data_IF_698761234590
#
_entry.id   IF_698761234590
#
_cell.length_a   1.000
_cell.length_b   1.000
_cell.length_c   1.000
_cell.angle_alpha   90.00
_cell.angle_beta   90.00
_cell.angle_gamma   90.00
#
_symmetry.space_group_name_H-M   'P 1'
#
loop_
_entity.id
_entity.type
_entity.pdbx_description
1 polymer ?
#
# COMPACT_ATOMS: atom_id res chain seq x y z
N UNK A 1 -2.57 -8.01 58.19
CA UNK A 1 -2.04 -7.22 57.11
C UNK A 1 -2.54 -7.59 55.56
N UNK A 2 -3.44 -6.62 55.63
CA UNK A 2 -4.60 -6.64 54.30
C UNK A 2 -3.98 -5.37 53.02
N UNK A 3 -3.74 -5.94 51.96
CA UNK A 3 -3.14 -4.86 50.77
C UNK A 3 -4.17 -3.98 50.12
N UNK A 4 -4.20 -2.79 50.16
CA UNK A 4 -5.44 -2.21 49.25
C UNK A 4 -5.23 -2.64 47.92
N UNK A 5 -6.41 -3.13 47.38
CA UNK A 5 -6.33 -3.60 46.05
C UNK A 5 -6.71 -1.84 45.52
N UNK A 6 -5.70 -1.16 44.34
CA UNK A 6 -5.86 0.07 43.67
C UNK A 6 -6.85 -0.50 43.13
N UNK A 7 -8.11 -0.01 42.38
CA UNK A 7 -9.19 0.15 41.64
C UNK A 7 -8.54 1.50 40.65
N UNK A 8 -8.15 1.04 39.01
CA UNK A 8 -8.10 1.76 38.33
C UNK A 8 -9.22 1.96 37.24
N UNK A 9 -9.67 3.09 37.52
CA UNK A 9 -10.80 3.46 36.46
C UNK A 9 -10.63 3.97 35.15
N UNK A 10 -10.48 2.95 34.26
CA UNK A 10 -10.59 3.28 32.22
C UNK A 10 -11.85 4.21 32.29
N UNK A 11 -11.23 5.44 32.06
CA UNK A 11 -12.57 6.39 31.64
C UNK A 11 -12.39 5.75 29.97
N UNK A 12 -13.72 5.36 29.67
CA UNK A 12 -13.72 4.88 28.64
C UNK A 12 -14.59 6.45 27.85
N UNK A 13 -13.51 7.02 26.99
CA UNK A 13 -13.60 7.94 26.18
C UNK A 13 -15.00 7.14 25.24
N UNK A 14 -16.49 7.96 25.64
CA UNK A 14 -17.11 7.57 24.65
C UNK A 14 -17.20 8.23 23.23
N UNK A 15 -16.03 7.79 22.05
CA UNK A 15 -15.96 8.92 21.34
C UNK A 15 -17.48 8.64 20.47
N UNK A 16 -18.27 9.91 20.76
CA UNK A 16 -19.53 10.13 20.05
C UNK A 16 -19.31 10.06 18.42
N UNK A 17 -19.88 8.95 18.10
CA UNK A 17 -19.66 8.69 16.39
C UNK A 17 -20.93 9.79 16.22
N UNK A 18 -20.74 10.88 14.97
CA UNK A 18 -21.32 12.21 14.56
C UNK A 18 -22.52 11.29 13.62
N UNK A 19 -23.85 11.59 14.11
CA UNK A 19 -24.78 11.07 13.41
C UNK A 19 -25.01 11.93 12.25
N UNK A 20 -25.54 11.18 11.11
CA UNK A 20 -26.27 11.92 9.87
C UNK A 20 -27.40 12.81 9.62
N UNK A 21 -26.89 13.96 9.43
CA UNK A 21 -27.89 15.36 10.43
C UNK A 21 -27.41 16.37 11.19
N UNK A 22 -26.56 15.51 12.16
CA UNK A 22 -25.58 16.59 12.99
C UNK A 22 -24.69 17.39 12.64
N UNK A 23 -24.15 17.23 11.54
CA UNK A 23 -22.90 17.71 10.80
C UNK A 23 -23.56 18.95 10.44
N UNK A 24 -22.43 20.55 10.30
CA UNK A 24 -23.12 21.40 10.10
C UNK A 24 -23.32 21.51 8.44
N UNK A 25 -24.53 22.19 8.24
CA UNK A 25 -24.69 21.99 6.61
C UNK A 25 -24.06 23.29 6.36
N UNK A 26 -22.37 23.36 5.30
CA UNK A 26 -21.34 24.57 5.14
C UNK A 26 -20.98 24.12 4.01
N UNK A 27 -21.30 25.42 2.58
CA UNK A 27 -20.66 25.16 1.44
C UNK A 27 -19.15 25.23 1.67
N UNK A 28 -18.61 23.97 0.50
CA UNK A 28 -16.88 24.34 0.58
C UNK A 28 -16.31 25.76 -0.05
N UNK A 29 -15.96 26.49 0.91
CA UNK A 29 -15.06 27.63 0.65
C UNK A 29 -13.96 28.36 1.81
N UNK A 30 -14.01 29.52 1.60
CA UNK A 30 -13.09 30.46 2.49
C UNK A 30 -14.21 30.49 3.80
N UNK A 31 -15.28 30.67 3.86
CA UNK A 31 -15.97 30.69 5.51
C UNK A 31 -16.40 28.80 6.26
N UNK A 32 -15.63 28.40 5.72
CA UNK A 32 -16.14 26.63 6.45
C UNK A 32 -15.44 26.75 7.48
N UNK A 33 -15.41 25.97 8.22
CA UNK A 33 -14.31 25.93 9.52
C UNK A 33 -13.84 24.99 9.39
N UNK A 34 -12.34 24.95 9.39
CA UNK A 34 -11.45 24.04 9.32
C UNK A 34 -10.82 23.04 10.13
N UNK A 35 -10.65 22.23 10.08
CA UNK A 35 -10.13 20.40 10.59
C UNK A 35 -11.40 19.83 11.18
N UNK A 36 -12.98 20.34 10.91
CA UNK A 36 -14.00 19.59 11.17
C UNK A 36 -14.56 19.16 10.48
N UNK A 37 -15.63 18.37 10.67
CA UNK A 37 -16.71 17.63 9.78
C UNK A 37 -17.45 18.11 9.36
N UNK A 38 -17.71 18.64 7.79
CA UNK A 38 -19.05 19.82 7.28
C UNK A 38 -19.84 18.70 6.59
N UNK A 39 -20.93 18.90 6.00
CA UNK A 39 -21.80 18.85 5.36
C UNK A 39 -22.26 19.64 4.30
N UNK A 40 -22.24 19.06 3.05
CA UNK A 40 -22.97 19.90 1.95
C UNK A 40 -23.75 19.04 0.93
N UNK A 41 -23.72 19.59 -0.02
CA UNK A 41 -24.84 18.95 -1.13
C UNK A 41 -24.17 19.33 -2.50
N UNK A 42 -24.55 18.43 -3.52
CA UNK A 42 -23.67 18.36 -4.57
C UNK A 42 -24.73 19.30 -5.61
N UNK A 43 -24.33 19.56 -6.62
CA UNK A 43 -24.95 20.53 -7.67
C UNK A 43 -26.15 19.48 -8.11
N UNK A 44 -26.10 18.16 -8.19
CA UNK A 44 -26.84 16.69 -8.14
C UNK A 44 -27.61 16.23 -7.16
N UNK A 45 -27.55 17.32 -6.34
CA UNK A 45 -28.66 17.23 -5.00
C UNK A 45 -28.18 16.12 -4.45
N UNK A 46 -26.84 15.65 -4.09
CA UNK A 46 -26.42 14.30 -3.25
C UNK A 46 -25.45 14.51 -2.14
N UNK A 47 -25.92 13.92 -1.04
CA UNK A 47 -24.94 14.91 0.75
C UNK A 47 -23.72 14.25 -0.10
N UNK A 48 -22.85 14.78 0.65
CA UNK A 48 -21.01 14.54 1.25
C UNK A 48 -20.62 15.04 2.33
N UNK A 49 -20.16 14.21 3.08
CA UNK A 49 -19.03 15.00 4.27
C UNK A 49 -17.46 15.36 3.62
N UNK A 50 -17.35 16.27 4.65
CA UNK A 50 -16.05 16.84 3.81
C UNK A 50 -15.21 17.52 5.23
N UNK A 51 -14.07 17.73 4.92
CA UNK A 51 -12.92 17.87 6.08
C UNK A 51 -12.04 19.51 5.51
N UNK A 52 -11.55 20.19 5.80
CA UNK A 52 -11.02 21.37 5.11
C UNK A 52 -9.59 21.12 5.93
N UNK A 53 -8.43 21.01 5.42
CA UNK A 53 -7.16 20.93 6.56
C UNK A 53 -7.14 22.47 7.20
N UNK A 54 -6.45 22.66 8.23
CA UNK A 54 -5.95 23.38 9.31
C UNK A 54 -5.13 24.77 8.67
N UNK A 55 -4.40 24.20 7.75
CA UNK A 55 -3.96 25.25 6.76
C UNK A 55 -4.40 25.36 5.80
N UNK A 56 -3.72 26.47 5.25
CA UNK A 56 -4.36 27.14 3.91
C UNK A 56 -3.24 26.27 2.78
N UNK A 57 -1.79 25.48 3.45
CA UNK A 57 -1.31 24.98 2.11
C UNK A 57 -1.80 24.32 1.03
N UNK A 58 -1.46 23.95 -0.20
CA UNK A 58 -2.07 23.72 -1.65
C UNK A 58 -2.07 22.07 -1.13
N UNK A 59 -3.69 21.80 -1.36
CA UNK A 59 -4.02 20.62 -0.93
C UNK A 59 -4.00 19.64 -1.57
N UNK A 60 -3.90 17.75 -1.19
CA UNK A 60 -4.38 17.21 -2.15
C UNK A 60 -5.74 17.12 -1.98
N UNK A 61 -6.61 16.61 -2.56
CA UNK A 61 -8.09 16.59 -2.90
C UNK A 61 -7.96 14.47 -2.70
N UNK A 62 -8.82 14.54 -1.37
CA UNK A 62 -8.84 12.58 -1.04
C UNK A 62 -10.02 12.70 -1.22
N UNK A 63 -11.23 12.02 -2.19
CA UNK A 63 -12.22 11.55 -2.28
C UNK A 63 -12.73 9.83 -2.07
N UNK A 64 -12.87 9.75 -0.34
CA UNK A 64 -13.23 8.33 0.15
C UNK A 64 -14.48 7.75 -0.26
N UNK A 65 -14.75 6.88 -1.15
CA UNK A 65 -15.51 5.87 -1.77
C UNK A 65 -16.08 4.90 -0.68
N UNK A 66 -17.34 4.78 -0.22
CA UNK A 66 -17.43 3.70 0.76
C UNK A 66 -18.17 2.76 -0.15
N UNK A 67 -18.06 1.26 0.72
CA UNK A 67 -18.80 0.35 0.21
C UNK A 67 -20.03 -0.40 0.11
N UNK A 68 -20.70 -1.33 -0.20
CA UNK A 68 -21.94 -1.62 -0.90
C UNK A 68 -22.65 -1.15 0.64
N UNK A 69 -23.78 -0.81 0.46
CA UNK A 69 -25.07 -0.80 1.74
C UNK A 69 -24.88 0.85 2.67
N UNK A 70 -23.34 1.32 2.66
CA UNK A 70 -23.45 2.46 2.98
C UNK A 70 -23.29 4.10 2.89
N UNK A 71 -23.37 4.74 3.31
CA UNK A 71 -23.42 6.24 2.95
C UNK A 71 -22.30 7.44 3.35
N UNK A 72 -22.26 8.79 2.61
CA UNK A 72 -21.40 9.86 2.98
C UNK A 72 -20.65 9.52 4.26
N UNK A 73 -21.24 9.30 5.86
CA UNK A 73 -20.65 9.39 6.90
C UNK A 73 -19.64 8.36 6.77
N UNK A 74 -19.60 7.43 6.45
CA UNK A 74 -19.05 5.74 6.26
C UNK A 74 -17.20 6.17 6.55
N UNK A 75 -16.75 7.54 5.98
CA UNK A 75 -15.89 7.32 5.64
C UNK A 75 -14.95 8.03 7.48
N UNK A 76 -15.61 9.04 7.79
CA UNK A 76 -15.30 9.90 8.74
C UNK A 76 -15.67 8.72 9.99
N UNK A 77 -16.27 7.56 10.12
CA UNK A 77 -16.52 6.90 11.23
C UNK A 77 -15.54 6.01 11.13
N UNK A 78 -14.70 5.72 10.14
CA UNK A 78 -13.92 4.75 10.23
C UNK A 78 -12.38 5.15 9.87
N UNK A 79 -11.88 6.59 9.33
CA UNK A 79 -10.68 6.94 9.57
C UNK A 79 -10.53 8.49 10.20
N UNK A 80 -9.62 8.19 11.36
CA UNK A 80 -9.87 9.32 12.10
C UNK A 80 -9.51 10.92 11.73
N UNK A 81 -10.32 11.15 10.13
CA UNK A 81 -10.56 12.31 9.79
C UNK A 81 -10.83 13.61 10.70
N UNK A 82 -11.81 13.26 11.41
CA UNK A 82 -11.89 15.22 12.19
C UNK A 82 -11.09 14.91 13.01
N UNK A 83 -10.66 13.97 13.63
CA UNK A 83 -9.28 14.02 14.61
C UNK A 83 -7.85 14.13 13.96
N UNK A 84 -8.24 15.26 12.93
CA UNK A 84 -7.10 15.81 11.80
C UNK A 84 -5.78 14.07 11.82
N UNK A 85 -5.81 13.07 11.83
CA UNK A 85 -4.90 12.07 11.62
C UNK A 85 -4.48 11.25 11.09
N UNK A 86 -5.50 11.40 9.75
CA UNK A 86 -6.38 10.71 8.59
C UNK A 86 -5.51 12.28 7.72
N UNK A 87 -4.66 12.01 7.42
CA UNK A 87 -4.19 13.05 5.89
C UNK A 87 -4.70 14.02 6.44
N UNK A 88 -4.20 14.75 7.60
CA UNK A 88 -4.11 16.25 8.38
C UNK A 88 -4.27 17.86 7.21
N UNK A 89 -3.44 17.55 6.27
CA UNK A 89 -3.01 18.59 5.20
C UNK A 89 -4.10 18.55 3.96
N UNK A 90 -4.90 17.49 4.01
CA UNK A 90 -5.78 17.15 2.51
C UNK A 90 -7.04 17.97 2.53
N UNK A 91 -8.16 18.17 1.56
CA UNK A 91 -9.07 17.83 1.61
C UNK A 91 -9.54 16.69 1.93
N UNK A 92 -10.89 16.22 2.59
CA UNK A 92 -10.78 14.80 2.88
C UNK A 92 -12.97 14.89 2.34
N UNK A 93 -13.35 14.78 1.18
CA UNK A 93 -14.65 14.37 0.72
C UNK A 93 -15.05 12.94 0.57
N UNK A 94 -16.49 12.75 1.24
CA UNK A 94 -17.03 11.53 1.30
C UNK A 94 -18.43 11.78 0.60
N UNK A 95 -18.59 11.12 -0.12
CA UNK A 95 -20.12 11.35 -1.42
C UNK A 95 -20.81 9.52 -1.18
N UNK A 96 -21.96 9.93 -1.55
CA UNK A 96 -22.63 8.81 -1.63
C UNK A 96 -22.70 8.65 -3.15
N UNK A 97 -23.08 7.35 -3.58
CA UNK A 97 -23.40 6.50 -4.99
C UNK A 97 -24.24 7.23 -5.24
N UNK A 98 -25.02 7.46 -6.37
CA UNK A 98 -26.23 7.59 -7.01
C UNK A 98 -27.06 6.49 -6.76
N UNK A 99 -26.91 5.40 -6.50
CA UNK A 99 -27.68 4.28 -6.64
C UNK A 99 -27.99 3.63 -5.14
N UNK A 100 -29.68 3.88 -5.20
CA UNK A 100 -30.46 3.49 -3.73
C UNK A 100 -30.03 2.19 -3.51
N UNK A 101 -30.15 1.45 -2.59
CA UNK A 101 -29.67 -0.06 -2.59
C UNK A 101 -31.15 -0.44 -0.90
N UNK A 102 -31.72 0.38 -1.00
CA UNK A 102 -32.76 -0.11 0.58
C UNK A 102 -32.19 0.90 1.97
N UNK A 103 -32.89 1.05 2.75
CA UNK A 103 -31.97 0.69 4.56
C UNK A 103 -31.87 2.64 4.49
N UNK A 104 -31.76 3.48 3.50
CA UNK A 104 -30.52 4.62 3.12
C UNK A 104 -28.84 4.70 2.86
N UNK A 105 -28.75 3.85 2.46
CA UNK A 105 -28.06 3.43 2.16
C UNK A 105 -27.74 3.62 0.28
N UNK A 106 -26.86 3.70 -0.42
CA UNK A 106 -26.27 4.09 -1.60
C UNK A 106 -25.31 3.35 -2.31
N UNK A 107 -25.17 3.24 -3.58
CA UNK A 107 -24.06 2.09 -4.32
C UNK A 107 -23.18 2.84 -5.41
N UNK A 108 -22.07 2.42 -5.39
CA UNK A 108 -21.57 2.85 -6.96
C UNK A 108 -21.58 2.03 -7.91
N UNK A 109 -22.45 1.72 -8.86
CA UNK A 109 -22.96 0.60 -9.48
C UNK A 109 -22.05 0.88 -11.53
N UNK A 110 -20.72 1.69 -11.35
CA UNK A 110 -19.83 1.39 -12.38
C UNK A 110 -20.57 2.39 -13.75
N UNK A 111 -21.27 3.36 -13.57
CA UNK A 111 -22.03 3.79 -14.85
C UNK A 111 -21.49 5.28 -15.11
N UNK A 112 -21.51 6.02 -15.93
CA UNK A 112 -21.85 7.42 -16.28
C UNK A 112 -22.30 8.23 -15.11
N UNK A 113 -23.55 7.84 -14.23
CA UNK A 113 -24.21 8.48 -13.51
C UNK A 113 -23.30 8.75 -12.12
N UNK A 114 -22.59 7.23 -11.71
CA UNK A 114 -21.27 7.68 -10.85
C UNK A 114 -20.40 8.68 -11.04
N UNK A 115 -20.12 7.91 -12.39
CA UNK A 115 -18.63 8.92 -12.67
C UNK A 115 -19.15 10.60 -12.60
N UNK A 116 -19.87 10.84 -13.36
CA UNK A 116 -20.52 12.30 -13.77
C UNK A 116 -20.42 12.86 -12.25
N UNK A 117 -21.00 11.98 -11.57
CA UNK A 117 -21.14 12.95 -9.92
C UNK A 117 -19.54 13.10 -9.48
N UNK A 118 -18.95 11.88 -9.05
CA UNK A 118 -17.37 12.00 -8.69
C UNK A 118 -16.79 13.34 -9.88
N UNK A 119 -17.15 12.77 -10.59
CA UNK A 119 -16.15 14.02 -11.42
C UNK A 119 -16.82 15.53 -11.84
N UNK A 120 -18.29 15.99 -11.15
CA UNK A 120 -18.38 16.82 -10.76
C UNK A 120 -17.66 17.82 -9.47
N UNK A 121 -18.10 16.48 -8.60
CA UNK A 121 -17.18 16.87 -7.12
C UNK A 121 -15.83 17.53 -7.42
N UNK A 122 -15.09 16.97 -8.16
CA UNK A 122 -13.75 16.79 -8.08
C UNK A 122 -13.74 18.51 -8.90
N UNK A 123 -14.03 18.54 -9.82
CA UNK A 123 -14.13 20.23 -10.29
C UNK A 123 -14.76 21.10 -9.66
N UNK A 124 -15.68 20.38 -9.00
CA UNK A 124 -16.21 21.80 -7.93
C UNK A 124 -15.45 22.15 -6.84
N UNK A 125 -14.57 21.33 -6.47
CA UNK A 125 -13.62 21.34 -5.47
C UNK A 125 -12.51 21.96 -6.11
N UNK A 126 -11.93 21.85 -7.23
CA UNK A 126 -10.92 22.16 -7.81
C UNK A 126 -11.31 23.69 -8.49
N UNK A 127 -11.96 24.53 -8.56
CA UNK A 127 -13.13 25.80 -8.80
C UNK A 127 -13.11 26.57 -7.70
N UNK A 128 -12.70 25.57 -6.33
CA UNK A 128 -12.61 26.27 -5.02
C UNK A 128 -11.20 26.85 -4.08
N UNK A 129 -10.33 25.48 -4.92
CA UNK A 129 -9.04 25.85 -3.68
C UNK A 129 -7.95 25.32 -4.85
N UNK A 130 -7.30 25.62 -4.70
CA UNK A 130 -5.84 25.47 -5.23
C UNK A 130 -5.22 23.89 -4.82
N UNK A 131 -5.71 23.26 -5.66
CA UNK A 131 -5.72 21.68 -5.54
C UNK A 131 -4.40 21.29 -6.35
N UNK A 132 -3.25 20.37 -5.17
CA UNK A 132 -2.12 20.02 -5.85
C UNK A 132 -2.56 18.18 -6.41
N UNK A 133 -3.00 17.86 -6.22
CA UNK A 133 -3.46 16.36 -6.61
C UNK A 133 -4.61 16.05 -6.01
N UNK A 134 -5.19 15.21 -6.75
CA UNK A 134 -6.67 14.20 -6.62
C UNK A 134 -6.47 12.93 -6.35
N UNK A 135 -6.80 12.07 -5.58
CA UNK A 135 -7.04 10.60 -5.26
C UNK A 135 -7.89 10.53 -4.69
N UNK A 136 -8.41 9.08 -5.39
CA UNK A 136 -9.75 8.25 -4.67
C UNK A 136 -9.51 7.24 -3.81
N UNK A 137 -9.71 6.76 -3.04
CA UNK A 137 -9.76 5.86 -1.69
C UNK A 137 -10.78 5.43 -1.70
N UNK A 138 -11.23 3.84 -2.64
CA UNK A 138 -11.76 2.85 -2.51
C UNK A 138 -12.15 2.25 -1.57
N UNK A 139 -13.20 1.19 -0.74
CA UNK A 139 -13.70 0.32 0.13
C UNK A 139 -14.27 -0.61 -0.98
N UNK A 140 -14.28 -1.92 -0.36
CA UNK A 140 -15.44 -2.78 -1.01
C UNK A 140 -15.67 -2.57 -2.38
N UNK A 141 -16.80 -2.31 -2.76
CA UNK A 141 -17.54 -1.55 -4.22
C UNK A 141 -17.01 0.06 -4.05
N UNK A 142 -16.59 0.56 -3.26
CA UNK A 142 -15.96 1.85 -3.70
C UNK A 142 -14.57 1.60 -4.28
N UNK A 143 -13.83 0.24 -4.24
CA UNK A 143 -12.35 -0.34 -4.53
C UNK A 143 -12.74 -0.39 -6.24
N UNK A 144 -14.16 -1.10 -6.15
CA UNK A 144 -14.18 -1.48 -7.77
C UNK A 144 -14.25 -0.33 -8.70
N UNK A 145 -15.44 0.96 -7.94
CA UNK A 145 -15.15 2.00 -8.52
C UNK A 145 -14.13 2.59 -8.97
N UNK A 146 -13.12 2.55 -7.92
CA UNK A 146 -11.78 3.54 -8.22
C UNK A 146 -11.34 2.55 -9.61
N UNK A 147 -11.13 1.69 -9.85
CA UNK A 147 -10.45 0.86 -11.45
C UNK A 147 -11.50 1.39 -12.03
N UNK A 148 -12.64 1.33 -12.40
CA UNK A 148 -13.85 1.95 -13.57
C UNK A 148 -13.35 3.46 -14.00
N UNK A 149 -12.96 4.34 -12.43
CA UNK A 149 -13.06 5.71 -12.88
C UNK A 149 -11.60 6.03 -13.12
N UNK A 150 -10.88 5.28 -12.79
CA UNK A 150 -9.64 5.52 -13.51
C UNK A 150 -9.18 5.28 -14.55
N UNK A 151 -9.98 4.06 -14.97
CA UNK A 151 -9.66 3.80 -16.55
C UNK A 151 -10.74 4.83 -17.78
N UNK A 152 -11.71 5.74 -17.02
CA UNK A 152 -12.94 6.05 -17.81
C UNK A 152 -12.33 8.00 -17.75
N UNK A 153 -11.62 8.49 -16.57
CA UNK A 153 -11.23 9.92 -15.93
C UNK A 153 -9.85 9.92 -15.68
N UNK A 154 -8.89 9.23 -16.45
CA UNK A 154 -7.68 9.35 -15.66
C UNK A 154 -6.72 10.86 -16.05
N UNK A 155 -7.31 11.46 -16.56
CA UNK A 155 -7.15 13.13 -16.28
C UNK A 155 -7.58 14.46 -15.12
N UNK A 156 -8.36 13.36 -14.50
CA UNK A 156 -9.31 13.76 -13.25
C UNK A 156 -8.67 13.95 -12.16
N UNK A 157 -8.08 12.46 -12.35
CA UNK A 157 -6.89 11.56 -10.84
C UNK A 157 -5.46 11.90 -11.18
N UNK A 158 -4.92 11.96 -10.24
CA UNK A 158 -3.41 11.48 -9.95
C UNK A 158 -3.00 10.00 -9.54
N UNK A 159 -4.22 9.66 -8.79
CA UNK A 159 -4.04 8.20 -8.51
C UNK A 159 -4.73 7.40 -7.33
N UNK A 160 -5.39 6.33 -7.07
CA UNK A 160 -5.65 5.96 -6.23
C UNK A 160 -5.55 4.21 -5.32
N UNK A 161 -6.06 4.29 -4.19
CA UNK A 161 -6.02 3.25 -3.11
C UNK A 161 -6.90 2.32 -3.31
N UNK A 162 -7.51 1.69 -3.92
CA UNK A 162 -8.20 0.20 -4.19
C UNK A 162 -8.42 -0.58 -2.44
N UNK A 163 -9.23 -0.73 -1.88
CA UNK A 163 -9.39 -1.73 -1.25
C UNK A 163 -10.13 -2.64 -0.62
N UNK A 164 -10.05 -3.79 -0.87
CA UNK A 164 -10.93 -4.93 -0.55
C UNK A 164 -11.20 -4.83 -1.77
N UNK A 165 -11.31 -4.84 -2.90
CA UNK A 165 -11.93 -4.51 -4.04
C UNK A 165 -11.35 -5.88 -5.29
N UNK A 166 -11.46 -5.75 -6.49
CA UNK A 166 -10.80 -6.25 -8.21
C UNK A 166 -11.42 -5.35 -8.87
N UNK A 167 -10.64 -5.64 -10.33
CA UNK A 167 -10.52 -5.08 -11.27
C UNK A 167 -11.78 -6.24 -11.86
N UNK A 168 -12.92 -5.62 -12.55
CA UNK A 168 -13.73 -6.11 -13.43
C UNK A 168 -13.62 -5.91 -14.66
N UNK A 169 -13.12 -4.82 -15.07
CA UNK A 169 -12.67 -4.50 -16.79
C UNK A 169 -11.46 -4.08 -16.53
N UNK A 170 -10.23 -4.13 -17.60
CA UNK A 170 -9.52 -4.04 -17.92
C UNK A 170 -8.66 -2.81 -19.23
N UNK A 171 -10.23 -2.51 -19.88
CA UNK A 171 -9.56 -1.91 -21.10
C UNK A 171 -9.38 -0.67 -20.60
N UNK A 172 -8.42 0.14 -19.65
CA UNK A 172 -8.26 1.40 -20.15
C UNK A 172 -6.87 1.93 -20.63
N UNK A 173 -7.20 2.98 -20.96
CA UNK A 173 -6.30 3.80 -22.11
C UNK A 173 -5.01 3.91 -21.75
N UNK A 174 -3.52 4.04 -22.09
CA UNK A 174 -2.15 4.60 -22.32
C UNK A 174 -2.23 5.40 -21.27
N UNK A 175 -2.69 6.78 -21.03
CA UNK A 175 -3.22 7.29 -20.39
C UNK A 175 -3.24 7.10 -18.87
N UNK A 176 -4.23 6.26 -18.91
CA UNK A 176 -4.40 5.83 -17.51
C UNK A 176 -2.90 4.99 -16.48
N UNK A 177 -2.79 4.20 -17.85
CA UNK A 177 -1.14 3.28 -17.38
C UNK A 177 -0.02 4.09 -16.84
N UNK A 178 0.41 5.29 -17.66
CA UNK A 178 1.52 5.63 -17.82
C UNK A 178 1.16 6.92 -16.48
N UNK A 179 0.27 7.53 -16.62
CA UNK A 179 -0.11 8.60 -15.51
C UNK A 179 -0.29 8.30 -14.04
N UNK A 180 -0.69 7.41 -14.17
CA UNK A 180 -1.92 7.02 -12.46
C UNK A 180 -0.88 6.44 -11.50
N UNK A 181 -1.18 6.70 -10.13
CA UNK A 181 -0.20 5.88 -8.71
C UNK A 181 -1.59 4.73 -8.63
N UNK A 182 -1.30 3.53 -8.45
CA UNK A 182 -2.26 2.48 -8.15
C UNK A 182 -1.81 1.66 -6.71
N UNK A 183 -2.53 2.10 -5.51
CA UNK A 183 -2.52 1.24 -4.51
C UNK A 183 -3.23 0.09 -4.45
N UNK A 184 -3.03 -0.98 -4.56
CA UNK A 184 -3.92 -2.28 -3.89
C UNK A 184 -4.03 -2.62 -3.10
N UNK A 185 -4.74 -2.55 -1.53
CA UNK A 185 -4.76 -2.26 -0.02
C UNK A 185 -5.39 -3.77 -0.27
N UNK A 186 -5.02 -5.10 0.94
CA UNK A 186 -6.29 -6.32 1.14
C UNK A 186 -5.83 -6.85 2.44
N UNK A 187 -6.72 -7.33 3.33
CA UNK A 187 -6.65 -8.07 4.14
C UNK A 187 -6.58 -9.62 3.92
N UNK A 188 -5.16 -10.59 4.23
CA UNK A 188 -5.17 -11.56 3.84
C UNK A 188 -6.32 -12.51 4.09
N UNK A 189 -7.35 -12.14 5.33
CA UNK A 189 -8.01 -12.96 5.97
C UNK A 189 -9.19 -12.20 5.26
N UNK A 190 -9.43 -11.63 4.15
CA UNK A 190 -10.91 -11.13 3.79
C UNK A 190 -11.79 -12.47 3.69
N UNK A 191 -12.75 -12.23 4.27
CA UNK A 191 -13.89 -13.80 3.49
C UNK A 191 -15.13 -12.82 2.65
N UNK A 192 -14.97 -11.76 2.84
CA UNK A 192 -15.93 -11.37 1.70
C UNK A 192 -15.52 -10.96 -0.11
N UNK A 193 -14.63 -10.39 -0.20
CA UNK A 193 -13.49 -10.40 -1.41
C UNK A 193 -12.64 -10.99 -0.74
N UNK A 194 -12.24 -11.86 -1.27
CA UNK A 194 -10.95 -12.54 -1.32
C UNK A 194 -9.66 -12.40 -1.88
N UNK A 195 -8.59 -12.07 -0.99
CA UNK A 195 -7.14 -11.68 -1.00
C UNK A 195 -7.07 -12.63 -2.62
N UNK A 196 -7.01 -13.16 -3.54
CA UNK A 196 -6.96 -13.54 -4.36
C UNK A 196 -7.47 -12.51 -5.66
N UNK A 197 -8.30 -12.10 -5.57
CA UNK A 197 -8.88 -10.64 -6.18
C UNK A 197 -7.53 -9.85 -6.46
N UNK A 198 -7.32 -9.20 -5.38
CA UNK A 198 -6.16 -8.68 -5.34
C UNK A 198 -4.73 -8.97 -5.82
N UNK A 199 -4.54 -10.25 -5.52
CA UNK A 199 -3.36 -10.42 -6.45
C UNK A 199 -3.31 -10.67 -8.08
N UNK A 200 -4.57 -11.42 -8.71
CA UNK A 200 -5.09 -11.25 -9.90
C UNK A 200 -5.14 -10.12 -10.66
N UNK A 201 -5.67 -8.99 -9.58
CA UNK A 201 -5.85 -7.84 -10.39
C UNK A 201 -4.30 -6.67 -10.09
N UNK A 202 -3.41 -7.34 -9.47
CA UNK A 202 -1.95 -6.31 -9.43
C UNK A 202 -1.09 -7.14 -10.82
N UNK A 203 -1.27 -8.44 -10.78
CA UNK A 203 -0.69 -9.37 -12.02
C UNK A 203 -1.09 -8.58 -13.52
N UNK A 204 -2.75 -8.35 -13.51
CA UNK A 204 -3.58 -8.28 -14.52
C UNK A 204 -2.92 -6.55 -14.99
N UNK A 205 -3.03 -5.64 -14.23
CA UNK A 205 -2.61 -4.66 -14.19
C UNK A 205 -0.98 -3.94 -14.74
N UNK A 206 0.03 -5.19 -14.44
CA UNK A 206 0.99 -5.32 -14.86
C UNK A 206 1.35 -5.22 -16.28
N UNK A 207 0.85 -6.72 -16.78
CA UNK A 207 0.28 -7.19 -17.95
C UNK A 207 -0.24 -6.13 -19.22
N UNK A 208 -1.00 -4.96 -18.29
CA UNK A 208 -1.56 -3.96 -18.55
C UNK A 208 -0.32 -3.04 -19.51
N UNK A 209 0.55 -3.24 -18.63
CA UNK A 209 1.37 -2.01 -18.54
C UNK A 209 1.70 -1.02 -17.56
N UNK A 210 0.54 -0.74 -16.42
CA UNK A 210 0.82 -0.41 -15.44
C UNK A 210 2.10 -0.11 -14.78
N UNK A 211 2.52 1.07 -15.02
CA UNK A 211 4.02 1.55 -14.28
C UNK A 211 3.98 1.90 -12.53
N UNK A 212 3.32 2.48 -12.21
CA UNK A 212 3.26 2.93 -10.69
C UNK A 212 2.20 2.10 -9.95
N UNK A 213 1.91 0.85 -9.89
CA UNK A 213 1.58 -0.24 -8.74
C UNK A 213 2.37 -0.75 -7.77
N UNK A 214 1.31 -0.91 -6.73
CA UNK A 214 1.91 -1.67 -5.39
C UNK A 214 0.66 -2.41 -5.11
N UNK A 215 1.18 -3.21 -4.42
CA UNK A 215 0.17 -4.35 -3.79
C UNK A 215 0.54 -4.18 -2.24
N UNK A 216 -0.34 -4.30 -1.39
CA UNK A 216 -0.48 -4.36 -0.02
C UNK A 216 -0.88 -5.28 0.57
N UNK A 217 -1.01 -6.67 0.96
CA UNK A 217 -1.11 -7.46 1.80
C UNK A 217 -1.21 -7.44 2.92
N UNK A 218 -2.24 -7.01 3.87
CA UNK A 218 -2.10 -7.20 5.72
C UNK A 218 -2.46 -8.12 6.05
N UNK A 219 -1.21 -8.96 6.36
CA UNK A 219 -1.32 -9.99 7.36
C UNK A 219 -1.89 -9.77 9.09
N UNK A 220 -1.79 -10.84 9.78
CA UNK A 220 -2.50 -10.62 11.43
C UNK A 220 -3.76 -10.33 11.30
N UNK A 221 -4.61 -10.39 10.64
CA UNK A 221 -6.05 -9.61 10.61
C UNK A 221 -6.96 -11.21 10.59
N UNK A 222 -8.28 -11.02 11.52
CA UNK A 222 -9.20 -12.43 11.39
C UNK A 222 -10.07 -12.17 10.49
N UNK A 223 -10.89 -13.35 10.24
CA UNK A 223 -12.10 -13.38 9.07
C UNK A 223 -13.00 -12.16 9.27
N UNK A 224 -13.23 -11.75 10.74
CA UNK A 224 -14.06 -10.50 10.60
C UNK A 224 -13.59 -9.08 10.31
N UNK A 225 -12.27 -9.15 10.70
CA UNK A 225 -11.25 -7.86 10.69
C UNK A 225 -10.96 -7.90 9.28
N UNK A 226 -10.63 -8.70 8.27
CA UNK A 226 -10.26 -9.02 6.94
C UNK A 226 -10.76 -7.62 6.02
N UNK A 227 -11.89 -7.75 5.64
CA UNK A 227 -12.30 -7.09 5.34
C UNK A 227 -12.87 -5.08 5.70
N UNK A 228 -12.55 -5.34 6.73
CA UNK A 228 -12.25 -3.77 7.65
C UNK A 228 -11.71 -2.75 7.28
N UNK A 229 -11.92 -1.43 7.10
CA UNK A 229 -11.15 -0.20 6.79
C UNK A 229 -9.51 -0.30 7.72
N UNK A 230 -8.99 -0.03 6.90
CA UNK A 230 -7.36 -0.10 7.52
C UNK A 230 -6.60 1.11 7.46
N UNK A 231 -7.07 1.89 8.20
CA UNK A 231 -7.30 3.65 7.94
C UNK A 231 -5.04 3.96 8.28
N UNK A 232 -4.61 3.18 9.22
CA UNK A 232 -2.98 3.36 8.85
C UNK A 232 -2.36 3.15 7.62
N UNK A 233 -2.77 1.65 6.96
CA UNK A 233 -2.24 1.58 5.89
C UNK A 233 -2.96 1.85 4.45
N UNK A 234 -4.37 2.05 4.74
CA UNK A 234 -4.41 3.76 3.82
C UNK A 234 -3.94 4.66 3.38
N UNK A 235 -3.35 5.17 5.24
CA UNK A 235 -2.44 6.79 4.87
C UNK A 235 -1.12 6.23 4.56
N UNK A 236 -0.49 5.69 5.07
CA UNK A 236 0.71 5.26 4.16
C UNK A 236 0.53 4.24 2.78
N UNK A 237 -0.55 4.10 2.06
CA UNK A 237 -0.12 4.24 0.72
C UNK A 237 -1.11 5.48 -0.24
N UNK A 238 -1.44 6.42 0.65
CA UNK A 238 -2.17 7.92 0.14
C UNK A 238 -0.51 8.68 -0.22
N UNK A 239 0.02 8.33 1.08
CA UNK A 239 1.64 9.00 1.07
C UNK A 239 2.08 8.41 0.04
N UNK A 240 2.69 6.72 -0.31
CA UNK A 240 3.32 6.37 -1.22
C UNK A 240 2.48 7.22 -2.49
N UNK A 241 1.40 7.59 -2.83
CA UNK A 241 1.15 7.81 -3.83
C UNK A 241 1.35 9.25 -4.85
N UNK A 242 1.91 10.19 -3.49
CA UNK A 242 2.27 11.18 -3.39
C UNK A 242 3.79 11.57 -3.42
N UNK A 243 4.47 10.14 -3.58
CA UNK A 243 5.83 10.27 -4.22
C UNK A 243 5.66 9.39 -5.82
N UNK A 244 5.27 8.38 -5.76
CA UNK A 244 4.90 8.49 -7.21
C UNK A 244 4.37 9.39 -8.05
N UNK A 245 3.50 9.95 -7.96
CA UNK A 245 2.59 11.14 -8.80
C UNK A 245 2.81 12.55 -8.62
N UNK A 246 4.45 12.65 -8.28
CA UNK A 246 5.31 13.99 -8.23
C UNK A 246 5.95 14.35 -9.42
N UNK A 247 5.76 15.27 -10.41
CA UNK A 247 6.43 15.25 -11.41
C UNK A 247 7.59 16.93 -11.20
N UNK A 248 7.58 17.02 -9.99
CA UNK A 248 8.28 17.90 -10.68
C UNK A 248 9.99 17.22 -9.41
N UNK A 249 11.27 17.86 -9.69
CA UNK A 249 12.08 17.57 -8.57
C UNK A 249 12.64 17.80 -7.21
N UNK A 250 11.95 19.47 -7.00
CA UNK A 250 11.63 19.63 -5.61
C UNK A 250 10.74 19.35 -4.81
N UNK A 251 9.57 18.47 -5.17
CA UNK A 251 8.81 17.85 -4.64
C UNK A 251 9.38 16.62 -4.19
N UNK A 252 9.74 15.92 -5.61
CA UNK A 252 10.50 14.58 -5.27
C UNK A 252 11.51 14.50 -4.33
N UNK A 253 12.32 15.36 -4.35
CA UNK A 253 13.53 15.31 -3.64
C UNK A 253 12.85 15.66 -1.86
N UNK A 254 12.21 16.53 -1.84
CA UNK A 254 11.50 16.74 0.09
C UNK A 254 10.88 15.79 0.32
N UNK A 255 9.74 14.87 -0.48
CA UNK A 255 9.77 13.57 -0.45
C UNK A 255 10.39 12.64 0.21
N UNK A 256 11.48 12.25 -1.05
CA UNK A 256 12.48 11.05 -0.57
C UNK A 256 13.58 11.52 0.59
N UNK A 257 13.89 12.80 0.96
CA UNK A 257 14.20 13.17 2.07
C UNK A 257 13.72 12.66 3.33
N UNK A 258 12.23 13.30 3.72
CA UNK A 258 11.53 13.32 4.34
C UNK A 258 11.13 11.23 4.93
N UNK A 259 11.40 10.29 3.58
CA UNK A 259 10.79 9.25 3.72
C UNK A 259 11.78 8.55 4.01
N UNK A 260 13.37 8.59 3.70
CA UNK A 260 14.52 8.03 4.39
C UNK A 260 14.73 8.51 5.79
N UNK A 261 14.14 10.18 6.27
CA UNK A 261 14.43 10.01 7.67
C UNK A 261 13.25 9.61 8.45
N UNK A 262 12.08 8.78 7.63
CA UNK A 262 11.04 8.46 8.35
C UNK A 262 11.57 6.96 9.26
N UNK A 263 10.49 6.74 10.48
CA UNK A 263 10.87 5.41 11.07
C UNK A 263 11.14 4.10 10.62
N UNK A 264 10.46 3.92 9.41
CA UNK A 264 10.39 2.65 8.62
C UNK A 264 10.35 3.11 6.83
N UNK A 265 11.78 3.87 6.82
CA UNK A 265 11.94 4.01 5.02
C UNK A 265 11.68 3.08 4.26
N UNK A 266 10.54 3.29 3.25
CA UNK A 266 10.85 2.01 1.88
C UNK A 266 11.14 2.36 1.02
N UNK A 267 12.60 1.52 0.78
CA UNK A 267 13.67 1.66 -0.01
C UNK A 267 13.45 1.55 -1.17
N UNK A 268 12.76 0.56 -1.73
CA UNK A 268 11.68 0.74 -3.04
C UNK A 268 11.15 1.61 -3.93
N UNK A 269 10.74 2.62 -2.32
CA UNK A 269 10.56 3.67 -3.09
C UNK A 269 11.17 4.79 -3.20
N UNK A 270 12.21 4.99 -2.72
CA UNK A 270 13.15 6.17 -2.46
C UNK A 270 14.05 5.24 -3.53
N UNK A 271 14.75 4.54 -3.98
CA UNK A 271 15.70 4.31 -5.07
C UNK A 271 15.07 4.23 -6.20
N UNK A 272 13.68 4.50 -6.80
CA UNK A 272 12.94 4.58 -7.84
C UNK A 272 12.74 6.04 -7.89
N UNK A 273 12.15 6.91 -6.81
CA UNK A 273 11.99 8.22 -6.93
C UNK A 273 13.70 9.12 -6.97
N UNK A 274 15.09 8.02 -6.72
CA UNK A 274 16.02 8.67 -6.94
C UNK A 274 16.33 8.58 -8.37
N UNK A 275 16.16 7.35 -9.01
CA UNK A 275 16.20 7.21 -10.52
C UNK A 275 15.79 8.21 -11.43
N UNK A 276 14.96 8.82 -10.74
CA UNK A 276 13.85 9.92 -12.01
C UNK A 276 14.13 11.06 -11.59
N UNK A 277 15.15 11.19 -10.47
CA UNK A 277 15.13 12.70 -10.30
C UNK A 277 16.25 13.39 -11.45
N UNK A 278 16.91 12.77 -11.90
CA UNK A 278 17.82 13.35 -13.00
C UNK A 278 17.13 13.83 -14.66
N UNK A 279 16.20 13.26 -14.46
CA UNK A 279 15.50 13.74 -15.46
C UNK A 279 14.33 14.46 -15.32
N UNK A 280 13.53 14.44 -13.90
CA UNK A 280 13.28 15.83 -13.75
C UNK A 280 14.39 17.32 -13.44
N UNK A 281 14.98 17.17 -12.82
CA UNK A 281 15.95 18.09 -12.37
C UNK A 281 16.61 18.83 -14.03
N UNK A 282 16.84 17.79 -14.90
CA UNK A 282 17.11 18.47 -16.33
C UNK A 282 15.72 18.95 -16.57
N UNK A 283 14.69 19.14 -16.34
CA UNK A 283 13.07 19.81 -16.76
C UNK A 283 12.97 21.06 -15.99
N UNK A 284 13.78 21.28 -14.90
CA UNK A 284 14.05 22.56 -14.07
C UNK A 284 14.74 23.87 -14.24
N UNK A 285 14.14 24.89 -13.34
CA UNK A 285 14.47 26.13 -13.79
C UNK A 285 15.86 25.99 -14.16
N UNK A 286 16.34 27.00 -14.76
CA UNK A 286 17.98 26.67 -14.72
C UNK A 286 18.89 27.29 -13.53
N UNK A 287 18.42 28.09 -12.65
CA UNK A 287 18.70 28.26 -11.07
C UNK A 287 18.53 27.25 -10.16
N UNK A 288 17.53 26.62 -10.30
CA UNK A 288 17.54 25.54 -9.14
C UNK A 288 18.09 24.77 -9.58
N UNK A 289 18.52 24.13 -10.95
CA UNK A 289 19.19 22.73 -11.43
C UNK A 289 20.45 22.40 -10.54
N UNK A 290 21.15 23.68 -10.20
CA UNK A 290 21.91 23.16 -9.79
C UNK A 290 22.29 22.96 -8.10
N UNK A 291 21.15 23.72 -7.11
CA UNK A 291 20.81 23.38 -6.39
C UNK A 291 20.00 21.50 -5.41
N UNK A 292 19.25 21.35 -6.79
CA UNK A 292 18.37 20.07 -7.12
C UNK A 292 19.43 18.72 -7.39
N UNK A 293 20.75 19.17 -7.87
CA UNK A 293 21.39 18.66 -8.61
C UNK A 293 22.43 17.90 -7.36
N UNK A 294 22.61 18.94 -6.75
CA UNK A 294 23.27 18.38 -5.36
C UNK A 294 22.66 17.60 -4.30
N UNK A 295 21.40 18.39 -3.95
CA UNK A 295 20.13 17.47 -3.18
C UNK A 295 20.12 16.22 -3.22
N UNK A 296 19.97 15.58 -4.69
CA UNK A 296 19.98 14.24 -5.40
C UNK A 296 21.37 13.71 -5.39
N UNK A 297 22.57 14.70 -5.17
CA UNK A 297 23.67 13.69 -5.01
C UNK A 297 24.18 13.06 -3.88
N UNK A 298 23.29 13.76 -3.09
CA UNK A 298 23.49 13.86 -1.44
C UNK A 298 22.66 12.56 -0.88
N UNK A 299 21.41 12.78 -1.41
CA UNK A 299 19.88 11.23 -1.38
C UNK A 299 20.91 10.56 -1.98
N UNK A 300 21.59 10.08 -2.85
CA UNK A 300 22.09 9.16 -3.60
C UNK A 300 23.58 8.29 -3.18
N UNK A 301 24.30 9.78 -2.13
CA UNK A 301 25.01 9.17 -1.04
C UNK A 301 25.10 8.57 0.02
N UNK A 302 23.41 8.95 0.49
CA UNK A 302 22.85 8.42 1.60
C UNK A 302 22.49 7.13 1.53
N UNK A 303 21.73 6.73 0.27
CA UNK A 303 21.31 5.76 -0.22
C UNK A 303 22.09 4.42 -0.68
N UNK A 304 23.11 4.73 -1.43
CA UNK A 304 24.49 4.08 -0.90
C UNK A 304 25.18 3.37 0.53
N UNK A 305 25.24 4.57 1.77
CA UNK A 305 25.58 4.07 2.99
C UNK A 305 24.59 3.26 3.25
N UNK A 306 23.43 3.57 3.75
CA UNK A 306 22.22 2.67 3.53
C UNK A 306 22.54 0.82 3.20
N UNK A 307 22.92 0.82 1.58
CA UNK A 307 22.97 -0.25 1.39
C UNK A 307 24.18 -0.94 1.02
N UNK A 308 25.16 -0.22 1.89
CA UNK A 308 26.52 -0.74 2.08
C UNK A 308 26.49 -1.36 3.93
N UNK A 309 25.82 -0.67 4.68
CA UNK A 309 25.52 -1.04 5.77
C UNK A 309 24.49 -2.36 5.87
N UNK A 310 23.34 -1.97 4.98
CA UNK A 310 22.92 -3.13 4.73
C UNK A 310 23.63 -4.67 4.43
N UNK A 311 24.65 -4.88 3.24
CA UNK A 311 25.31 -5.97 2.64
C UNK A 311 26.87 -6.21 3.82
N UNK A 312 26.92 -5.72 4.70
CA UNK A 312 27.73 -5.68 5.71
C UNK A 312 27.01 -6.73 7.06
N UNK A 313 26.03 -6.11 7.52
CA UNK A 313 24.79 -6.60 8.18
C UNK A 313 24.38 -8.16 7.78
N UNK A 314 24.30 -8.63 6.26
CA UNK A 314 24.21 -9.72 5.99
C UNK A 314 24.83 -10.55 5.69
N UNK A 315 26.21 -10.07 5.27
CA UNK A 315 27.71 -10.55 5.42
C UNK A 315 27.85 -11.30 6.98
N UNK A 316 27.73 -10.61 7.89
CA UNK A 316 27.68 -10.85 9.18
C UNK A 316 27.06 -12.08 9.52
N UNK A 317 25.65 -11.84 9.51
CA UNK A 317 24.72 -13.42 9.87
C UNK A 317 25.12 -14.27 8.57
N UNK A 318 25.55 -14.20 7.73
CA UNK A 318 26.16 -15.48 6.86
C UNK A 318 27.09 -16.06 7.36
N UNK A 319 28.14 -15.35 8.34
CA UNK A 319 28.83 -16.05 8.39
C UNK A 319 28.75 -16.44 9.44
N UNK A 320 27.47 -16.32 10.51
CA UNK A 320 27.29 -16.76 11.51
C UNK A 320 27.07 -18.46 11.45
N UNK A 321 27.92 -19.37 11.91
CA UNK A 321 27.57 -20.71 11.64
C UNK A 321 25.77 -21.21 12.84
N UNK A 322 25.86 -20.52 13.78
CA UNK A 322 24.59 -20.33 14.78
C UNK A 322 22.92 -20.13 14.13
N UNK A 323 23.37 -19.28 13.18
CA UNK A 323 22.19 -18.80 12.54
C UNK A 323 21.68 -19.40 12.10
N UNK A 324 20.81 -20.14 13.00
CA UNK A 324 19.19 -21.20 12.53
C UNK A 324 18.62 -20.57 11.79
N UNK A 325 18.18 -19.47 11.93
CA UNK A 325 17.27 -18.87 10.89
C UNK A 325 17.83 -18.33 9.46
N UNK A 326 17.23 -19.65 8.26
CA UNK A 326 17.75 -18.86 7.17
C UNK A 326 16.62 -18.00 6.39
N UNK A 327 15.32 -17.80 7.32
CA UNK A 327 14.59 -16.98 6.49
C UNK A 327 14.39 -15.20 6.77
N UNK A 328 14.69 -14.89 8.01
CA UNK A 328 14.64 -13.77 8.24
C UNK A 328 15.82 -13.38 7.24
N UNK A 329 16.94 -13.55 6.99
CA UNK A 329 18.40 -12.95 5.89
C UNK A 329 18.10 -12.92 4.67
N UNK A 330 17.69 -13.95 4.52
CA UNK A 330 16.85 -14.63 3.28
C UNK A 330 16.05 -13.49 2.63
N UNK A 331 14.99 -13.16 3.68
CA UNK A 331 13.60 -12.47 3.09
C UNK A 331 14.25 -10.66 2.98
N UNK A 332 15.25 -10.05 4.02
CA UNK A 332 16.36 -9.17 3.65
C UNK A 332 16.56 -9.21 2.41
N UNK A 333 17.36 -9.91 1.74
CA UNK A 333 17.91 -10.38 0.49
C UNK A 333 17.06 -10.15 -0.34
N UNK A 334 16.01 -10.76 -0.60
CA UNK A 334 14.68 -10.13 -1.45
C UNK A 334 14.07 -9.23 -1.68
N UNK A 335 14.46 -8.06 -0.50
CA UNK A 335 13.74 -7.10 -0.24
C UNK A 335 14.68 -5.95 -1.19
N UNK A 336 15.80 -6.25 -0.51
CA UNK A 336 16.81 -5.11 -1.17
C UNK A 336 17.40 -5.77 -2.62
N UNK A 337 17.13 -6.85 -3.10
CA UNK A 337 17.08 -7.15 -4.26
C UNK A 337 16.07 -6.33 -5.10
N UNK A 338 15.05 -6.39 -4.70
CA UNK A 338 13.57 -5.46 -5.08
C UNK A 338 14.03 -4.18 -5.46
N UNK A 339 14.62 -3.87 -4.19
CA UNK A 339 14.68 -2.36 -3.79
C UNK A 339 16.18 -1.77 -4.83
N UNK A 340 17.10 -2.60 -4.81
CA UNK A 340 18.38 -2.06 -5.55
C UNK A 340 18.61 -2.72 -6.45
N UNK A 341 18.21 -4.08 -6.82
CA UNK A 341 18.88 -5.01 -8.17
C UNK A 341 18.98 -4.50 -9.11
N UNK A 342 18.85 -3.15 -9.73
CA UNK A 342 19.50 -2.41 -10.76
C UNK A 342 20.72 -1.50 -10.42
N UNK A 343 20.82 -1.09 -8.87
CA UNK A 343 22.23 -0.44 -8.68
C UNK A 343 23.41 -0.96 -8.92
N UNK A 344 24.41 0.20 -8.95
CA UNK A 344 25.12 0.08 -9.26
C UNK A 344 26.44 -0.59 -8.09
N UNK A 345 25.96 -0.57 -7.03
CA UNK A 345 26.74 -1.12 -5.69
C UNK A 345 26.20 -2.34 -5.25
N UNK A 346 24.63 -2.53 -5.73
CA UNK A 346 24.65 -3.51 -5.35
C UNK A 346 25.02 -4.84 -6.25
N UNK A 347 24.88 -4.64 -7.90
CA UNK A 347 25.65 -5.13 -8.67
C UNK A 347 27.06 -5.99 -7.95
N UNK A 348 27.79 -4.69 -7.88
CA UNK A 348 29.14 -4.99 -7.94
C UNK A 348 29.28 -5.76 -6.49
N UNK A 349 29.33 -5.66 -5.32
CA UNK A 349 29.05 -6.02 -4.25
C UNK A 349 28.28 -7.02 -3.47
N UNK A 350 27.19 -6.94 -4.19
CA UNK A 350 26.05 -8.55 -3.87
C UNK A 350 26.08 -9.48 -4.92
N UNK A 351 27.34 -9.40 -5.60
CA UNK A 351 27.33 -10.68 -6.52
C UNK A 351 26.95 -11.99 -6.24
N UNK A 352 27.47 -12.08 -5.16
CA UNK A 352 27.51 -13.59 -4.66
C UNK A 352 25.75 -13.87 -4.21
N UNK A 353 25.50 -13.11 -3.71
CA UNK A 353 23.88 -12.99 -2.99
C UNK A 353 22.84 -13.20 -4.54
N UNK A 354 23.12 -12.26 -5.26
CA UNK A 354 22.21 -12.53 -6.80
C UNK A 354 22.23 -13.50 -7.38
N UNK A 355 23.91 -14.07 -7.47
CA UNK A 355 23.85 -15.42 -7.80
C UNK A 355 23.26 -16.68 -7.24
N UNK A 356 23.39 -16.58 -6.01
CA UNK A 356 22.48 -17.30 -5.26
C UNK A 356 21.01 -17.47 -5.49
N UNK A 357 20.78 -16.00 -5.57
CA UNK A 357 19.00 -15.73 -5.39
C UNK A 357 18.63 -16.60 -6.84
N UNK A 358 19.52 -15.63 -7.75
CA UNK A 358 18.86 -16.59 -9.35
C UNK A 358 18.99 -17.95 -9.40
N UNK A 359 19.79 -18.74 -8.66
CA UNK A 359 20.06 -20.19 -8.70
C UNK A 359 18.93 -20.89 -7.84
N UNK A 360 18.37 -20.27 -7.18
CA UNK A 360 17.25 -20.64 -6.06
C UNK A 360 16.07 -20.47 -6.76
N UNK A 361 15.97 -19.06 -7.55
CA UNK A 361 14.85 -18.81 -7.90
C UNK A 361 14.17 -20.03 -9.36
N UNK A 362 15.33 -19.87 -10.15
CA UNK A 362 15.36 -21.27 -11.10
C UNK A 362 15.24 -22.94 -10.32
N UNK A 363 15.00 -23.03 -9.17
CA UNK A 363 14.85 -24.34 -8.94
C UNK A 363 13.54 -23.96 -8.29
N UNK A 364 13.29 -23.12 -7.41
CA UNK A 364 11.70 -23.18 -7.19
C UNK A 364 10.79 -22.68 -8.56
N UNK A 365 11.38 -21.97 -9.30
CA UNK A 365 10.15 -22.09 -10.65
C UNK A 365 10.16 -23.78 -11.07
N UNK A 366 11.08 -24.42 -11.38
CA UNK A 366 10.95 -26.14 -11.53
C UNK A 366 10.23 -26.46 -10.94
N UNK A 367 9.83 -26.37 -9.38
CA UNK A 367 9.10 -27.10 -8.54
C UNK A 367 7.69 -26.37 -8.69
N UNK A 368 7.35 -25.16 -8.69
CA UNK A 368 5.92 -24.31 -9.25
C UNK A 368 5.45 -24.98 -10.83
N UNK A 369 6.10 -25.08 -11.66
CA UNK A 369 5.31 -25.88 -12.85
C UNK A 369 5.03 -27.23 -12.34
N UNK A 370 5.32 -27.82 -11.66
CA UNK A 370 4.80 -29.16 -11.14
C UNK A 370 3.38 -28.74 -10.17
N UNK A 371 2.94 -28.18 -9.75
CA UNK A 371 1.53 -27.55 -9.48
C UNK A 371 0.74 -27.56 -10.45
N UNK A 372 0.69 -26.95 -11.31
CA UNK A 372 -0.12 -26.85 -12.73
C UNK A 372 -1.06 -28.27 -12.62
N UNK A 373 -0.91 -29.23 -11.95
CA UNK A 373 -1.70 -30.63 -11.95
C UNK A 373 -0.90 -30.90 -10.61
N UNK A 374 -1.34 -30.35 -9.38
CA UNK A 374 -1.42 -30.76 -8.05
C UNK A 374 -1.80 -32.07 -7.86
N UNK A 375 -0.93 -32.80 -7.18
CA UNK A 375 -0.82 -34.38 -6.85
C UNK A 375 -0.05 -34.27 -5.17
N UNK A 376 -0.04 -35.28 -4.30
CA UNK A 376 0.31 -35.64 -3.09
C UNK A 376 1.58 -35.57 -3.70
N UNK A 377 2.86 -36.53 -4.62
CA UNK A 377 4.15 -36.07 -4.75
C UNK A 377 4.61 -34.95 -5.37
N UNK A 378 3.39 -34.10 -6.11
CA UNK A 378 4.30 -32.82 -7.00
C UNK A 378 4.02 -32.01 -5.75
N UNK A 379 3.11 -32.00 -4.59
CA UNK A 379 3.16 -30.85 -3.51
C UNK A 379 4.08 -31.19 -2.46
N UNK A 380 4.62 -32.45 -2.34
CA UNK A 380 5.42 -33.10 -1.34
C UNK A 380 6.74 -32.15 -2.07
N UNK A 381 7.63 -32.38 -3.00
CA UNK A 381 8.72 -31.69 -4.05
C UNK A 381 8.30 -30.06 -3.62
N UNK A 382 7.60 -30.01 -4.29
CA UNK A 382 7.49 -27.95 -3.90
C UNK A 382 7.49 -27.76 -2.34
N UNK A 383 6.67 -28.47 -1.63
CA UNK A 383 7.28 -28.10 -0.06
C UNK A 383 8.79 -28.30 0.13
N UNK A 384 9.58 -29.34 -0.46
CA UNK A 384 10.59 -29.66 -0.16
C UNK A 384 11.28 -28.09 -0.86
N UNK A 385 11.07 -28.05 -2.25
CA UNK A 385 11.90 -26.85 -2.79
C UNK A 385 11.43 -25.54 -2.17
N UNK A 386 10.46 -25.25 -1.54
CA UNK A 386 10.36 -24.02 -0.90
C UNK A 386 10.79 -24.24 0.58
N UNK A 387 10.93 -25.01 1.46
CA UNK A 387 11.78 -25.34 2.69
C UNK A 387 13.35 -25.68 2.39
N UNK A 388 14.58 -25.18 0.89
CA UNK A 388 15.35 -25.74 0.53
C UNK A 388 16.00 -23.72 0.10
N UNK A 389 14.77 -23.42 -1.33
CA UNK A 389 15.01 -22.53 -1.74
C UNK A 389 14.68 -21.11 -1.16
N UNK A 390 14.88 -20.98 -0.16
CA UNK A 390 14.13 -19.15 1.13
C UNK A 390 14.87 -18.26 -0.01
N UNK A 391 16.28 -17.90 -0.51
CA UNK A 391 16.29 -16.82 -1.28
C UNK A 391 15.51 -16.93 -2.97
N UNK A 392 14.63 -17.09 -3.28
CA UNK A 392 14.11 -17.62 -4.34
C UNK A 392 12.99 -16.53 -4.78
N UNK A 393 13.18 -15.40 -5.98
CA UNK A 393 12.10 -14.78 -6.25
C UNK A 393 10.86 -15.94 -6.01
N UNK A 394 9.46 -15.07 -5.92
CA UNK A 394 8.68 -15.94 -6.26
C UNK A 394 8.74 -17.21 -4.43
N UNK A 395 9.26 -16.83 -3.51
CA UNK A 395 9.04 -18.02 -2.35
C UNK A 395 7.76 -17.49 -1.64
N UNK A 396 7.27 -16.43 -1.87
CA UNK A 396 6.41 -15.96 -0.74
C UNK A 396 4.75 -16.76 -1.61
N UNK A 397 4.77 -15.96 -2.91
CA UNK A 397 3.94 -16.79 -3.95
C UNK A 397 3.92 -18.44 -4.18
N UNK A 398 4.52 -18.80 -3.89
CA UNK A 398 4.82 -20.49 -3.92
C UNK A 398 4.00 -20.84 -2.41
N UNK A 399 4.57 -20.28 -1.32
CA UNK A 399 4.07 -20.52 0.02
C UNK A 399 2.44 -20.28 0.09
N UNK A 400 1.87 -19.39 -0.52
CA UNK A 400 0.71 -18.59 -0.75
C UNK A 400 -0.20 -20.18 -1.33
N UNK A 401 0.83 -20.60 -2.55
CA UNK A 401 -0.22 -21.39 -3.32
C UNK A 401 0.18 -23.08 -2.51
N UNK A 402 1.14 -23.15 -1.84
CA UNK A 402 1.01 -24.66 -1.47
C UNK A 402 0.62 -24.52 -0.26
N UNK A 403 0.26 -23.55 0.92
CA UNK A 403 -0.47 -23.74 1.87
C UNK A 403 -1.68 -23.94 1.65
N UNK A 404 -2.77 -23.05 0.88
CA UNK A 404 -4.10 -23.55 0.38
C UNK A 404 -4.06 -25.10 -0.37
N UNK A 405 -2.73 -25.45 -0.98
CA UNK A 405 -2.97 -26.88 -0.85
C UNK A 405 -3.13 -27.93 0.05
N UNK A 406 -2.02 -27.53 1.04
CA UNK A 406 -2.16 -28.33 2.34
C UNK A 406 -3.35 -28.34 3.26
N UNK A 407 -3.82 -26.95 2.93
CA UNK A 407 -4.73 -26.77 4.19
C UNK A 407 -6.59 -28.16 3.59
N UNK A 408 -6.27 -28.24 2.05
CA UNK A 408 -7.20 -29.08 2.09
C UNK A 408 -6.87 -30.46 1.45
N UNK A 409 -7.60 -31.19 2.54
CA UNK A 409 -7.71 -32.60 2.25
C UNK A 409 -7.11 -33.23 0.64
N UNK A 410 -5.91 -33.79 0.45
CA UNK A 410 -5.15 -34.20 -0.44
C UNK A 410 -4.89 -36.07 -0.01
N UNK A 411 -5.96 -36.92 -1.26
CA UNK A 411 -5.03 -38.16 -1.28
C UNK A 411 -3.27 -38.32 -1.09
N UNK A 412 -2.94 -39.41 -0.75
CA UNK A 412 -1.71 -39.27 -0.81
C UNK A 412 -0.82 -38.43 0.27
N UNK A 413 -1.06 -37.58 0.44
CA UNK A 413 -0.13 -36.54 1.01
C UNK A 413 -0.42 -36.54 2.87
N UNK A 414 0.39 -36.72 3.59
CA UNK A 414 -0.01 -37.14 4.93
C UNK A 414 -0.51 -36.25 5.63
N UNK A 415 -0.75 -36.60 6.74
CA UNK A 415 -1.40 -35.45 7.74
C UNK A 415 -0.01 -34.92 8.83
N UNK A 416 1.47 -35.25 8.97
CA UNK A 416 2.20 -34.93 9.87
C UNK A 416 3.17 -34.01 8.92
N UNK A 417 3.53 -34.19 7.29
CA UNK A 417 4.02 -33.61 6.44
C UNK A 417 2.73 -32.00 5.59
N UNK A 418 1.86 -32.22 6.04
CA UNK A 418 0.92 -30.90 6.22
C UNK A 418 1.01 -30.36 7.16
N UNK A 419 0.88 -30.61 8.66
CA UNK A 419 1.53 -30.60 9.85
C UNK A 419 2.94 -29.05 9.66
N UNK A 420 3.50 -30.01 9.40
CA UNK A 420 5.11 -29.89 9.26
C UNK A 420 5.39 -28.67 8.49
N UNK A 421 4.81 -28.38 7.42
CA UNK A 421 4.82 -27.57 6.65
C UNK A 421 4.26 -25.52 6.65
N UNK A 422 3.11 -26.14 7.43
CA UNK A 422 2.54 -25.08 8.31
C UNK A 422 3.25 -24.35 9.42
N UNK A 423 3.41 -25.54 10.10
CA UNK A 423 4.23 -24.90 11.08
C UNK A 423 5.84 -24.44 10.67
N UNK A 424 6.38 -24.87 9.45
CA UNK A 424 7.14 -24.53 8.58
C UNK A 424 6.89 -22.82 8.43
N UNK A 425 6.25 -22.91 7.57
CA UNK A 425 5.42 -21.10 7.36
C UNK A 425 5.57 -20.53 8.66
N UNK A 426 4.71 -20.91 9.73
CA UNK A 426 4.46 -19.98 10.64
C UNK A 426 6.08 -19.87 10.84
N UNK A 427 7.11 -20.20 11.52
CA UNK A 427 8.76 -20.00 11.68
C UNK A 427 8.66 -18.59 10.57
N UNK A 428 8.90 -19.23 9.43
CA UNK A 428 9.46 -18.44 8.69
C UNK A 428 8.57 -17.14 9.08
N UNK A 429 7.36 -16.37 9.05
CA UNK A 429 6.85 -15.50 9.07
C UNK A 429 7.54 -14.87 10.49
N UNK A 430 7.50 -15.24 11.53
CA UNK A 430 8.52 -15.43 12.93
C UNK A 430 9.69 -14.64 12.52
N UNK A 431 10.45 -15.27 11.67
CA UNK A 431 11.69 -14.99 10.79
C UNK A 431 12.13 -13.93 10.57
N UNK A 432 11.55 -13.62 9.61
CA UNK A 432 10.72 -12.47 9.18
C UNK A 432 10.55 -11.11 9.38
N UNK A 433 9.67 -11.21 10.19
CA UNK A 433 9.16 -10.45 11.38
C UNK A 433 10.30 -9.68 12.27
N UNK A 434 10.97 -10.34 12.73
CA UNK A 434 12.05 -10.33 14.10
C UNK A 434 13.13 -9.47 12.82
N UNK A 435 13.24 -10.09 11.78
CA UNK A 435 14.50 -9.51 10.89
C UNK A 435 14.03 -8.26 10.22
N UNK A 436 13.05 -8.03 10.07
CA UNK A 436 12.45 -6.60 9.72
C UNK A 436 12.81 -5.36 10.95
N UNK A 437 13.15 -5.62 11.66
CA UNK A 437 13.19 -4.39 12.82
C UNK A 437 14.66 -4.62 13.14
N UNK A 438 15.44 -5.59 12.76
CA UNK A 438 16.95 -5.76 12.94
C UNK A 438 17.17 -4.92 11.55
N UNK A 439 16.83 -5.03 10.35
CA UNK A 439 16.92 -4.26 8.93
C UNK A 439 16.71 -2.54 9.08
N UNK A 440 15.51 -2.25 10.03
CA UNK A 440 15.21 -1.13 10.23
C UNK A 440 16.25 -0.02 10.73
N UNK A 441 17.02 -0.98 12.37
CA UNK A 441 17.91 -0.32 12.66
C UNK A 441 18.89 -0.28 12.39
N UNK A 442 19.52 -1.04 11.31
CA UNK A 442 21.01 -0.83 10.09
C UNK A 442 20.33 0.03 9.65
N UNK A 443 19.18 0.59 8.96
CA UNK A 443 19.18 1.60 8.06
C UNK A 443 18.90 2.90 8.63
N UNK A 444 18.30 2.92 9.80
CA UNK A 444 18.58 4.21 10.73
C UNK A 444 19.94 4.34 11.31
N UNK A 445 20.37 3.99 11.32
CA UNK A 445 21.62 3.89 11.77
C UNK A 445 22.98 4.48 10.69
N UNK A 446 22.67 3.62 9.63
CA UNK A 446 23.56 4.33 8.46
C UNK A 446 22.90 5.54 8.21
N UNK A 447 21.43 5.96 8.21
CA UNK A 447 20.80 7.54 7.91
C UNK A 447 21.34 8.80 8.57
N UNK A 448 21.77 8.26 10.17
CA UNK A 448 22.31 9.58 11.12
C UNK A 448 23.27 9.28 10.76
N UNK A 449 24.86 8.62 10.59
CA UNK A 449 26.32 8.38 10.16
C UNK A 449 26.05 9.21 8.95
#
# INVERSE_FOLDING_TARGET
MLRPFAVVCLFTVVACAQKIGEVPKVEPGPKAERGVALEWTSAEGRPYWYRLPKDDKKPCLVVMLHGTGTNHGWSFWNYPIVNGTFRPDDIVVSPDGVTPNGGGGFNFVQNDQDGDQIAGLIRFFRSRFEIDRVYLHGHSQGAFFCYWFGGRHPQLIDGYVAHAGNLLQANHPEEAKSRLGIAILHGRADAVVTVDCAISTEKRMRELGYQKLRLEIVEGLTEQSGHWPLAHKSAELLAWLDSVTVEDAASLLGLAEADLESKSPDLETLVRNAERLPGLIKKSEKDDREAQSERSSRLNARLEAVLRAQLAALDALAADPKAKDHAGWAARVRRLNRAFGDHPVWKKEAKAWVARLKADTQKLERAAKSLSNPRAKSVGRAIEASQRYWLADGFEAMNATLQRLVEQPMKGLDDEDRRAFLDFLKSVEQAESADREAELEVTRSAVRS
#
